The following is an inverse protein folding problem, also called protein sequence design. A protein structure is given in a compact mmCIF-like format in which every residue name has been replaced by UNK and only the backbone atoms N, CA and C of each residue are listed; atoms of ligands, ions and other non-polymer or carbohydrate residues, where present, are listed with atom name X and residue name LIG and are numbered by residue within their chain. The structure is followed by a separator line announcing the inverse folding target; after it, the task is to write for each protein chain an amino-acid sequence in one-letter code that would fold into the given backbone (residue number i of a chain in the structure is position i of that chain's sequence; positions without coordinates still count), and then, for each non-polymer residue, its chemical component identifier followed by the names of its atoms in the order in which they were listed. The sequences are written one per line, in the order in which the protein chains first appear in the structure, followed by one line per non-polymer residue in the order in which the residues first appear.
data_IF_346092287436
#
_entry.id   IF_346092287436
#
_cell.length_a   1.000
_cell.length_b   1.000
_cell.length_c   1.000
_cell.angle_alpha   90.00
_cell.angle_beta   90.00
_cell.angle_gamma   90.00
#
_symmetry.space_group_name_H-M   'P 1'
#
loop_
_entity.id
_entity.type
_entity.pdbx_description
1 polymer ?
#
# COMPACT_ATOMS: atom_id res chain seq x y z
N UNK A 1 -20.25 20.50 29.83
CA UNK A 1 -19.45 21.11 31.36
C UNK A 1 -18.53 20.09 31.72
N UNK A 2 -17.50 20.32 31.95
CA UNK A 2 -16.14 19.73 32.31
C UNK A 2 -15.88 20.16 33.48
N UNK A 3 -14.90 19.04 34.32
CA UNK A 3 -13.95 18.92 35.71
C UNK A 3 -13.03 20.54 36.07
N UNK A 4 -13.51 20.79 36.26
CA UNK A 4 -12.77 22.34 37.05
C UNK A 4 -11.13 21.86 36.93
N UNK A 5 -10.23 22.22 36.68
CA UNK A 5 -8.67 22.63 36.95
C UNK A 5 -7.99 23.00 37.94
N UNK A 6 -6.74 22.50 38.41
CA UNK A 6 -6.77 22.80 40.16
C UNK A 6 -5.11 22.91 39.90
N UNK A 7 -4.44 23.38 40.63
CA UNK A 7 -3.18 23.09 41.44
C UNK A 7 -2.72 22.04 41.73
N UNK A 8 -1.75 20.74 40.98
CA UNK A 8 -1.14 19.93 40.96
C UNK A 8 -1.63 18.72 39.87
N UNK A 9 -2.85 19.62 39.04
CA UNK A 9 -3.22 18.36 38.11
C UNK A 9 -2.34 18.39 36.77
N UNK A 10 -2.58 17.24 36.10
CA UNK A 10 -1.51 16.82 35.12
C UNK A 10 -1.92 17.29 33.94
N UNK A 11 -0.76 17.31 32.92
CA UNK A 11 -0.84 18.11 31.87
C UNK A 11 -0.34 16.46 30.62
N UNK A 12 -0.92 16.73 29.78
CA UNK A 12 -0.77 15.54 28.77
C UNK A 12 -0.49 15.93 27.52
N UNK A 13 0.30 15.05 26.38
CA UNK A 13 0.11 14.82 25.03
C UNK A 13 -0.51 13.75 24.84
N UNK A 14 -1.48 13.57 23.46
CA UNK A 14 -1.41 12.45 23.37
C UNK A 14 -0.33 11.41 22.90
N UNK A 15 -1.03 10.33 22.31
CA UNK A 15 0.01 9.41 21.32
C UNK A 15 -0.52 9.75 19.97
N UNK A 16 -0.97 10.68 19.11
CA UNK A 16 -1.25 10.78 17.99
C UNK A 16 -0.07 11.38 17.50
N UNK A 17 0.49 12.48 18.10
CA UNK A 17 2.51 12.53 17.12
C UNK A 17 2.96 11.50 16.83
N UNK A 18 3.42 10.35 17.75
CA UNK A 18 3.70 9.80 17.77
C UNK A 18 3.60 8.52 16.28
N UNK A 19 2.62 8.36 16.62
CA UNK A 19 1.86 7.47 15.84
C UNK A 19 1.55 8.06 14.03
N UNK A 20 1.06 9.15 13.94
CA UNK A 20 1.58 10.07 12.98
C UNK A 20 2.59 9.94 12.34
N UNK A 21 3.84 9.80 13.15
CA UNK A 21 5.65 10.25 12.89
C UNK A 21 5.62 8.83 12.02
N UNK A 22 5.45 7.67 12.74
CA UNK A 22 5.83 6.32 12.67
C UNK A 22 4.67 5.92 11.51
N UNK A 23 3.46 6.28 11.18
CA UNK A 23 2.57 5.99 10.49
C UNK A 23 2.89 6.67 8.80
N UNK A 24 3.45 7.83 9.09
CA UNK A 24 4.06 8.50 7.81
C UNK A 24 5.21 7.87 7.05
N UNK A 25 6.25 7.38 8.39
CA UNK A 25 7.20 6.92 7.70
C UNK A 25 7.17 5.15 7.48
N UNK A 26 6.33 4.43 7.25
CA UNK A 26 5.74 3.72 6.94
C UNK A 26 5.41 4.46 5.34
N UNK A 27 4.55 4.94 4.72
CA UNK A 27 4.11 6.04 3.81
C UNK A 27 4.99 6.16 3.00
N UNK A 28 6.26 6.71 3.67
CA UNK A 28 7.53 7.36 2.80
C UNK A 28 7.74 5.90 2.25
N UNK A 29 8.02 5.02 2.50
CA UNK A 29 8.81 3.45 2.20
C UNK A 29 7.49 2.66 1.25
N UNK A 30 6.33 2.85 1.61
CA UNK A 30 5.29 2.50 0.02
C UNK A 30 5.59 3.24 -1.05
N UNK A 31 5.17 4.74 -0.19
CA UNK A 31 5.11 5.39 -1.77
C UNK A 31 6.23 5.30 -2.60
N UNK A 32 7.67 5.32 -2.02
CA UNK A 32 8.79 4.61 -3.00
C UNK A 32 8.84 3.45 -3.86
N UNK A 33 8.11 2.39 -2.98
CA UNK A 33 7.60 1.53 -3.43
C UNK A 33 6.98 1.03 -4.63
N UNK A 34 5.70 2.15 -4.34
CA UNK A 34 5.28 2.19 -5.56
C UNK A 34 5.37 2.61 -6.97
N UNK A 35 6.00 3.78 -6.46
CA UNK A 35 7.10 4.50 -7.33
C UNK A 35 8.27 3.88 -8.60
N UNK A 36 8.85 3.04 -7.89
CA UNK A 36 9.46 1.87 -8.56
C UNK A 36 8.96 0.59 -9.38
N UNK A 37 7.70 0.57 -8.62
CA UNK A 37 6.59 -0.73 -9.24
C UNK A 37 6.35 -0.43 -10.38
N UNK A 38 5.73 1.07 -10.73
CA UNK A 38 4.95 1.27 -11.75
C UNK A 38 6.00 2.50 -12.97
N UNK A 39 7.24 2.51 -12.49
CA UNK A 39 8.14 3.20 -13.10
C UNK A 39 7.82 5.05 -13.15
N UNK A 40 6.89 5.50 -11.75
CA UNK A 40 5.95 7.15 -12.05
C UNK A 40 7.83 7.83 -11.76
N UNK A 41 7.67 8.96 -12.38
CA UNK A 41 9.03 9.75 -12.69
C UNK A 41 8.15 11.35 -12.57
N UNK A 42 8.92 12.18 -11.83
CA UNK A 42 8.70 13.75 -12.09
C UNK A 42 7.51 14.09 -10.87
N UNK A 43 6.55 14.68 -11.55
CA UNK A 43 5.74 15.34 -10.48
C UNK A 43 4.21 13.96 -9.88
N UNK A 44 4.45 13.25 -10.75
CA UNK A 44 3.52 11.94 -10.54
C UNK A 44 4.08 10.86 -9.37
N UNK A 45 5.38 10.95 -9.79
CA UNK A 45 5.81 10.18 -8.58
C UNK A 45 5.67 11.01 -7.47
N UNK A 46 6.00 12.31 -7.15
CA UNK A 46 5.76 13.27 -5.95
C UNK A 46 4.43 12.68 -5.38
N UNK A 47 3.72 12.97 -6.24
CA UNK A 47 2.05 12.46 -5.72
C UNK A 47 1.98 11.72 -5.03
N UNK A 48 2.36 10.43 -5.63
CA UNK A 48 2.30 9.23 -4.65
C UNK A 48 2.85 9.19 -3.75
N UNK A 49 4.44 9.64 -3.85
CA UNK A 49 4.91 9.57 -2.28
C UNK A 49 4.29 10.42 -1.16
N UNK A 50 3.71 11.64 -1.69
CA UNK A 50 2.95 12.53 -0.68
C UNK A 50 1.49 12.09 -0.20
N UNK A 51 0.67 11.43 -0.84
CA UNK A 51 -0.30 10.52 -0.67
C UNK A 51 -0.18 9.21 -0.08
N UNK A 52 1.04 8.26 -0.22
CA UNK A 52 1.57 7.29 1.10
C UNK A 52 1.68 8.15 2.04
N UNK A 53 2.44 9.40 1.90
CA UNK A 53 2.77 10.10 3.50
C UNK A 53 1.71 10.01 4.62
N UNK A 54 0.56 10.71 3.47
CA UNK A 54 -0.38 10.83 3.93
C UNK A 54 -1.11 10.11 4.63
N UNK A 55 -1.26 9.20 3.61
CA UNK A 55 -2.38 7.97 4.52
C UNK A 55 -1.68 7.20 5.31
N UNK A 56 -0.20 6.65 5.35
CA UNK A 56 0.57 6.34 6.45
C UNK A 56 0.09 7.20 7.95
N UNK A 57 0.22 8.24 8.18
CA UNK A 57 0.27 9.46 9.10
C UNK A 57 -1.00 9.26 9.62
N UNK A 58 -2.04 9.32 8.85
CA UNK A 58 -3.56 9.83 9.00
C UNK A 58 -4.23 8.08 9.52
N UNK A 59 -4.02 7.38 9.56
CA UNK A 59 -3.86 5.61 9.81
C UNK A 59 -3.41 5.70 10.66
N UNK A 60 -1.79 5.60 11.12
CA UNK A 60 -1.19 6.10 12.56
C UNK A 60 -2.10 6.71 13.22
N UNK A 61 -2.66 7.80 13.29
CA UNK A 61 -3.58 8.81 14.35
C UNK A 61 -4.56 8.08 14.54
N UNK A 62 -5.05 6.91 13.74
CA UNK A 62 -6.31 6.57 13.86
C UNK A 62 -6.66 5.55 14.66
N UNK A 63 -5.49 4.66 14.53
CA UNK A 63 -5.33 3.81 15.26
C UNK A 63 -4.98 3.80 16.23
N UNK A 64 -3.95 4.79 16.55
CA UNK A 64 -3.48 5.51 17.99
C UNK A 64 -4.83 5.79 18.95
N UNK A 65 -5.68 6.66 18.11
CA UNK A 65 -7.17 7.44 18.83
C UNK A 65 -7.95 5.99 18.99
N UNK A 66 -7.86 5.38 18.01
CA UNK A 66 -9.14 4.17 18.65
C UNK A 66 -8.36 3.17 20.03
N UNK A 67 -7.30 3.02 20.07
CA UNK A 67 -7.07 2.04 20.83
C UNK A 67 -6.65 3.09 22.27
N UNK A 68 -6.30 4.31 22.08
CA UNK A 68 -6.72 5.22 23.19
C UNK A 68 -7.99 5.05 23.72
N UNK A 69 -9.22 5.50 22.59
CA UNK A 69 -10.33 5.52 22.76
C UNK A 69 -11.06 3.95 24.09
N UNK A 70 -10.38 2.85 23.59
CA UNK A 70 -11.31 1.79 23.41
C UNK A 70 -10.62 1.06 25.02
N UNK A 71 -9.38 1.25 25.18
CA UNK A 71 -8.86 0.86 26.34
C UNK A 71 -8.37 2.09 27.50
N UNK A 72 -9.18 3.03 27.12
CA UNK A 72 -9.02 4.49 27.87
C UNK A 72 -7.55 4.45 28.59
N UNK A 73 -6.48 4.64 27.53
CA UNK A 73 -5.22 4.45 27.51
C UNK A 73 -4.72 5.44 28.20
N UNK A 74 -3.98 5.41 29.74
CA UNK A 74 -3.72 6.82 30.60
C UNK A 74 -2.65 7.36 29.82
N UNK A 75 -2.79 8.64 29.25
CA UNK A 75 -1.58 9.70 28.16
C UNK A 75 -0.34 9.80 29.41
N UNK A 76 0.41 9.83 28.66
CA UNK A 76 1.57 10.37 30.02
C UNK A 76 1.97 11.40 30.20
N UNK A 77 2.17 11.53 31.85
CA UNK A 77 2.08 13.14 32.16
C UNK A 77 3.20 13.59 31.73
N UNK A 78 2.96 14.93 31.09
CA UNK A 78 4.11 15.52 30.31
C UNK A 78 4.37 16.84 31.39
N UNK A 79 3.94 17.12 32.86
CA UNK A 79 4.06 18.08 33.35
C UNK A 79 2.91 18.39 34.51
N UNK A 80 2.84 18.87 35.17
CA UNK A 80 2.19 19.85 36.37
C UNK A 80 1.60 21.13 36.56
N UNK A 81 0.18 21.56 36.84
CA UNK A 81 -0.02 22.84 36.93
C UNK A 81 0.55 23.48 38.58
N UNK A 82 1.12 24.12 38.27
CA UNK A 82 1.91 24.68 39.16
C UNK A 82 1.73 26.04 40.23
N UNK A 83 0.78 26.69 38.86
CA UNK A 83 0.28 27.85 39.65
C UNK A 83 -1.29 28.41 39.83
N UNK A 84 -1.37 28.61 40.34
CA UNK A 84 -3.38 28.67 40.34
C UNK A 84 -4.14 29.60 41.09
N UNK A 85 -5.41 29.82 41.27
CA UNK A 85 -5.81 31.40 42.09
C UNK A 85 -5.22 31.33 43.32
N UNK A 86 -5.06 32.81 44.04
CA UNK A 86 -4.56 32.72 45.32
C UNK A 86 -5.76 33.10 46.21
N UNK A 87 -7.05 32.96 45.94
CA UNK A 87 -8.59 33.03 46.61
C UNK A 87 -9.18 32.24 46.11
N UNK A 88 -9.28 31.52 44.75
CA UNK A 88 -10.74 30.69 44.63
C UNK A 88 -9.81 29.37 44.89
N UNK A 89 -10.52 28.09 45.03
CA UNK A 89 -10.42 27.14 45.40
C UNK A 89 -11.04 26.01 44.87
N UNK A 90 -11.07 25.40 44.01
CA UNK A 90 -11.51 23.80 43.71
C UNK A 90 -11.31 22.54 44.60
N UNK A 91 -11.81 22.21 45.34
CA UNK A 91 -11.50 21.20 46.61
C UNK A 91 -10.47 21.77 47.25
N UNK A 92 -9.99 22.68 47.75
CA UNK A 92 -8.79 23.32 48.70
C UNK A 92 -7.56 23.42 47.78
N UNK A 93 -7.34 23.13 46.27
CA UNK A 93 -6.12 23.48 45.70
C UNK A 93 -6.69 24.90 44.63
N UNK A 94 -5.54 25.80 44.73
CA UNK A 94 -5.86 26.89 44.00
C UNK A 94 -6.41 26.31 42.09
N UNK A 95 -7.26 27.30 42.43
CA UNK A 95 -8.18 26.94 40.76
C UNK A 95 -7.59 27.60 39.70
N UNK A 96 -7.59 26.75 38.33
CA UNK A 96 -6.76 27.23 37.08
C UNK A 96 -7.24 27.97 36.31
N UNK A 97 -6.54 28.94 35.83
CA UNK A 97 -7.03 30.62 35.38
C UNK A 97 -6.20 30.62 34.02
N UNK A 98 -6.57 30.40 32.70
CA UNK A 98 -6.50 30.96 31.58
C UNK A 98 -5.82 32.32 31.63
N UNK A 99 -4.37 32.31 31.04
CA UNK A 99 -3.75 33.63 30.81
C UNK A 99 -2.36 33.31 32.38
N UNK A 100 -3.01 33.09 33.33
CA UNK A 100 -2.53 33.53 34.84
C UNK A 100 -1.90 32.43 35.59
N UNK A 101 -2.29 31.22 34.96
CA UNK A 101 -1.53 29.77 35.98
C UNK A 101 -0.74 29.29 34.76
N UNK A 102 -0.01 28.23 35.21
CA UNK A 102 0.68 27.51 34.46
C UNK A 102 1.28 25.90 34.81
N UNK A 103 1.79 25.27 34.38
CA UNK A 103 2.81 24.60 34.39
C UNK A 103 3.83 25.05 34.71
N UNK A 104 4.94 24.51 35.59
CA UNK A 104 5.99 24.85 35.55
C UNK A 104 7.51 24.29 34.82
N UNK A 105 6.61 23.31 34.06
CA UNK A 105 7.67 22.90 32.55
C UNK A 105 6.86 21.74 31.62
N UNK A 106 7.25 21.07 31.01
CA UNK A 106 6.44 20.33 29.90
C UNK A 106 7.81 19.17 29.35
N UNK A 107 7.81 18.06 29.67
CA UNK A 107 8.52 17.26 28.88
C UNK A 107 8.13 17.07 27.20
N UNK A 108 7.26 17.12 26.91
CA UNK A 108 6.49 17.01 25.59
C UNK A 108 6.68 15.65 24.99
N UNK A 109 7.18 14.63 25.79
CA UNK A 109 7.93 13.13 24.65
C UNK A 109 6.60 12.71 23.85
N UNK A 110 7.08 11.79 23.01
CA UNK A 110 7.90 11.84 22.19
C UNK A 110 7.20 12.85 20.70
N UNK A 111 7.88 13.79 20.25
CA UNK A 111 7.76 14.47 18.98
C UNK A 111 6.89 15.46 19.56
N UNK A 112 6.00 16.10 20.05
CA UNK A 112 5.85 17.10 20.56
C UNK A 112 6.37 18.53 20.05
N UNK A 113 7.37 18.81 21.20
CA UNK A 113 8.42 20.12 21.52
C UNK A 113 9.74 19.00 22.55
N UNK A 114 10.93 19.84 22.20
CA UNK A 114 11.84 19.08 23.36
C UNK A 114 11.47 19.65 24.65
N UNK A 115 11.67 19.21 25.63
CA UNK A 115 11.48 19.62 26.71
C UNK A 115 12.22 21.19 26.81
N UNK A 116 10.59 21.84 27.83
CA UNK A 116 10.64 22.79 28.33
C UNK A 116 10.42 23.58 29.65
N UNK A 117 12.06 23.62 30.36
CA UNK A 117 12.68 23.80 31.28
C UNK A 117 11.51 25.09 32.20
N UNK A 118 10.78 25.93 31.27
CA UNK A 118 10.41 27.20 32.21
C UNK A 118 8.70 27.09 32.07
N UNK A 119 8.20 27.63 32.53
CA UNK A 119 6.43 28.21 32.71
C UNK A 119 5.76 28.05 31.73
N UNK A 120 4.79 27.25 31.59
CA UNK A 120 3.99 26.89 30.62
C UNK A 120 2.39 27.24 30.41
N UNK A 121 2.59 28.45 30.01
CA UNK A 121 1.22 28.90 30.52
C UNK A 121 0.09 28.50 30.05
N UNK A 122 -1.40 28.48 30.76
CA UNK A 122 -2.35 27.90 30.31
C UNK A 122 -3.42 28.62 29.52
N UNK A 123 -3.88 28.42 27.98
CA UNK A 123 -4.08 29.36 27.16
C UNK A 123 -6.17 29.52 26.72
N UNK A 124 -6.06 28.33 27.81
CA UNK A 124 -7.97 28.00 27.60
C UNK A 124 -8.96 27.94 28.37
N UNK A 125 -9.61 27.93 28.45
CA UNK A 125 -10.47 28.19 29.69
C UNK A 125 -12.48 28.34 29.17
N UNK A 126 -13.11 28.72 30.09
CA UNK A 126 -14.41 28.72 29.84
C UNK A 126 -14.38 30.27 29.35
N UNK A 127 -15.93 30.28 28.34
CA UNK A 127 -15.89 31.66 27.62
C UNK A 127 -17.10 32.53 28.48
N UNK A 128 -17.55 31.51 29.71
CA UNK A 128 -19.00 32.43 30.25
C UNK A 128 -18.30 32.28 31.95
N UNK A 129 -17.60 31.71 32.35
CA UNK A 129 -17.10 30.89 33.53
C UNK A 129 -16.00 31.59 33.85
N UNK A 130 -15.50 33.15 35.03
CA UNK A 130 -14.18 33.78 34.85
C UNK A 130 -13.87 33.21 36.72
N UNK A 131 -12.72 33.32 36.91
CA UNK A 131 -12.07 33.26 38.03
C UNK A 131 -11.19 34.46 37.73
N UNK A 132 -11.40 35.69 39.34
CA UNK A 132 -10.17 36.40 39.21
C UNK A 132 -10.31 37.31 37.70
N UNK A 133 -11.50 37.20 36.89
CA UNK A 133 -10.99 37.91 35.44
C UNK A 133 -10.95 37.38 34.63
N UNK A 134 -10.17 36.19 34.65
CA UNK A 134 -9.83 35.35 33.59
C UNK A 134 -10.55 33.44 33.62
N UNK A 135 -10.66 33.75 31.96
CA UNK A 135 -11.16 32.49 31.87
C UNK A 135 -11.60 31.29 32.73
N UNK A 136 -12.10 30.14 33.53
CA UNK A 136 -11.66 29.53 34.20
C UNK A 136 -11.31 27.95 33.54
N UNK A 137 -10.47 27.37 33.29
CA UNK A 137 -9.88 26.20 32.90
C UNK A 137 -10.12 25.05 33.57
N UNK A 138 -10.47 23.73 32.80
CA UNK A 138 -11.16 23.04 33.14
C UNK A 138 -10.31 21.64 32.21
N UNK A 139 -11.10 20.24 32.40
CA UNK A 139 -10.42 19.35 31.56
C UNK A 139 -10.42 19.64 30.45
N UNK A 140 -9.09 19.02 29.43
CA UNK A 140 -8.65 18.99 28.14
C UNK A 140 -8.61 20.70 27.60
N UNK A 141 -8.64 21.62 28.86
CA UNK A 141 -7.94 23.67 28.20
C UNK A 141 -6.35 23.28 27.74
N UNK A 142 -6.18 23.40 26.68
CA UNK A 142 -4.54 23.75 26.71
C UNK A 142 -3.89 24.74 27.13
N UNK A 143 -2.60 24.53 27.33
CA UNK A 143 -1.44 25.06 27.30
C UNK A 143 -1.05 25.52 26.58
N UNK A 144 0.73 26.53 26.41
CA UNK A 144 0.63 27.43 25.21
C UNK A 144 1.90 26.33 24.12
N UNK A 145 1.90 25.47 24.97
CA UNK A 145 2.61 24.25 23.98
C UNK A 145 2.19 23.14 23.39
N UNK A 146 0.34 23.15 23.75
CA UNK A 146 -0.12 22.07 23.15
C UNK A 146 -0.90 21.29 24.34
N UNK A 147 0.00 20.74 25.20
CA UNK A 147 -0.62 20.16 25.99
C UNK A 147 -1.41 20.49 26.25
N UNK A 148 -2.64 19.58 27.35
CA UNK A 148 -3.38 19.54 27.47
C UNK A 148 -3.86 19.07 29.03
N UNK A 149 -4.86 19.63 29.90
CA UNK A 149 -5.15 18.96 30.92
C UNK A 149 -5.77 17.95 31.11
N UNK A 150 -4.85 17.24 31.86
CA UNK A 150 -5.30 15.11 31.70
C UNK A 150 -6.45 15.13 32.98
N UNK A 151 -5.91 15.76 34.21
CA UNK A 151 -6.45 15.60 35.70
C UNK A 151 -7.22 16.23 35.97
N UNK A 152 -8.18 15.96 36.78
CA UNK A 152 -9.01 17.10 37.32
C UNK A 152 -10.20 17.15 38.41
N UNK A 153 -10.98 17.94 39.00
CA UNK A 153 -11.66 18.19 40.29
C UNK A 153 -12.82 17.15 39.86
N UNK A 154 -12.81 15.74 41.05
CA UNK A 154 -13.85 15.03 40.31
C UNK A 154 -15.66 15.48 40.54
N UNK A 155 -16.09 16.63 40.74
CA UNK A 155 -16.99 17.43 41.07
C UNK A 155 -17.47 18.58 41.16
N UNK A 156 -16.34 19.14 40.78
CA UNK A 156 -17.02 20.56 40.24
C UNK A 156 -16.45 20.69 38.68
N UNK A 157 -17.57 21.25 38.01
CA UNK A 157 -17.57 21.10 36.71
C UNK A 157 -18.12 22.52 36.37
N UNK A 158 -16.91 22.97 35.34
CA UNK A 158 -16.96 24.41 34.72
C UNK A 158 -17.88 24.26 33.09
N UNK A 159 -18.97 24.96 33.08
CA UNK A 159 -19.79 25.27 32.04
C UNK A 159 -18.98 26.43 31.01
N UNK A 160 -19.99 26.56 29.82
CA UNK A 160 -19.31 27.47 28.81
C UNK A 160 -18.35 26.51 27.79
N UNK A 161 -18.37 27.83 26.91
CA UNK A 161 -17.66 27.11 25.53
C UNK A 161 -15.65 27.52 25.60
N UNK A 162 -15.20 26.65 24.87
CA UNK A 162 -13.66 26.99 25.00
C UNK A 162 -13.66 28.24 24.62
N UNK A 163 -12.99 29.25 25.53
CA UNK A 163 -12.51 30.11 25.08
C UNK A 163 -10.69 30.62 24.93
N UNK A 164 -10.04 30.48 23.99
CA UNK A 164 -8.50 30.31 23.78
C UNK A 164 -8.01 32.02 24.11
N UNK A 165 -7.20 32.03 25.13
CA UNK A 165 -6.73 33.46 25.45
C UNK A 165 -5.52 33.83 24.79
N UNK A 166 -4.72 32.77 24.19
CA UNK A 166 -2.99 33.09 23.81
C UNK A 166 -2.90 32.14 22.42
N UNK A 167 -1.85 32.95 21.59
CA UNK A 167 -1.20 31.26 20.98
C UNK A 167 -0.99 30.23 21.93
N UNK A 168 -1.85 28.70 21.40
CA UNK A 168 -1.11 27.32 21.31
C UNK A 168 -0.32 26.86 20.41
N UNK A 169 0.75 26.68 20.92
CA UNK A 169 1.37 25.88 19.77
C UNK A 169 1.16 23.95 19.55
N UNK A 170 -0.44 24.03 19.24
CA UNK A 170 -0.79 22.57 19.11
C UNK A 170 -0.17 21.92 17.62
N UNK A 171 1.44 21.29 18.07
CA UNK A 171 1.66 20.30 16.51
C UNK A 171 1.05 19.37 16.40
N UNK A 172 0.57 18.64 17.10
CA UNK A 172 -0.59 17.63 16.42
C UNK A 172 -1.71 17.46 16.16
N UNK A 173 -2.50 18.68 16.46
CA UNK A 173 -3.35 19.47 15.80
C UNK A 173 -3.19 20.01 14.26
N UNK A 174 -1.54 20.54 14.28
CA UNK A 174 -1.24 21.22 12.98
C UNK A 174 -0.78 20.06 12.31
N UNK A 175 -0.14 18.41 12.26
CA UNK A 175 0.57 18.01 11.71
C UNK A 175 -0.82 17.14 11.50
N UNK A 176 -2.08 16.71 11.97
CA UNK A 176 -2.64 16.11 11.74
C UNK A 176 -3.75 16.70 10.21
N UNK A 177 -4.13 18.17 10.44
CA UNK A 177 -4.43 19.01 9.58
C UNK A 177 -3.53 19.41 8.42
N UNK A 178 -2.48 18.73 8.47
CA UNK A 178 -1.29 19.19 7.76
C UNK A 178 -1.30 18.00 6.45
N UNK A 179 -1.17 16.78 7.10
CA UNK A 179 -1.43 15.29 6.88
C UNK A 179 -3.15 15.38 5.59
N UNK A 180 -3.85 15.50 6.40
CA UNK A 180 -5.11 15.60 5.59
C UNK A 180 -4.82 16.37 4.53
N UNK A 181 -4.34 17.81 4.49
CA UNK A 181 -4.31 18.94 3.35
C UNK A 181 -3.27 17.82 2.41
N UNK A 182 -2.52 17.14 2.80
CA UNK A 182 -1.61 16.95 1.63
C UNK A 182 -2.39 15.28 1.16
N UNK A 183 -2.99 14.81 1.92
CA UNK A 183 -3.83 13.62 0.94
C UNK A 183 -4.52 14.25 0.40
N UNK A 184 -5.45 15.19 0.36
CA UNK A 184 -6.22 15.46 -0.59
C UNK A 184 -5.87 16.09 -1.70
N UNK A 185 -4.63 16.91 -1.50
CA UNK A 185 -3.48 17.56 -2.47
C UNK A 185 -3.14 16.93 -3.21
N UNK A 186 -2.75 15.54 -3.07
CA UNK A 186 -2.14 14.43 -4.08
C UNK A 186 -3.07 13.30 -4.58
N UNK A 187 -4.65 13.35 -3.46
CA UNK A 187 -5.99 13.09 -4.47
C UNK A 187 -5.70 13.85 -5.77
N UNK A 188 -6.18 15.00 -5.54
CA UNK A 188 -6.32 16.27 -6.76
C UNK A 188 -5.67 15.90 -7.78
N UNK A 189 -3.74 16.23 -7.04
CA UNK A 189 -3.04 15.89 -7.78
C UNK A 189 -2.56 14.97 -9.18
N UNK A 190 -3.57 13.30 -8.19
CA UNK A 190 -3.49 12.19 -9.00
C UNK A 190 -4.47 12.26 -10.21
N UNK A 191 -5.69 12.79 -9.70
CA UNK A 191 -6.97 12.95 -10.83
C UNK A 191 -6.81 14.03 -11.61
N UNK A 192 -6.04 15.04 -11.75
CA UNK A 192 -4.91 15.93 -12.84
C UNK A 192 -4.16 15.29 -13.46
N UNK A 193 -3.39 14.40 -12.93
CA UNK A 193 -2.44 13.42 -14.19
C UNK A 193 -3.59 12.18 -14.81
N UNK A 194 -4.79 11.88 -14.05
CA UNK A 194 -5.11 10.80 -14.41
C UNK A 194 -6.27 11.68 -15.78
N UNK A 195 -6.49 12.34 -15.32
CA UNK A 195 -6.97 13.67 -16.51
C UNK A 195 -6.47 13.74 -17.54
N UNK A 196 -4.83 14.18 -17.39
CA UNK A 196 -4.10 14.16 -18.43
C UNK A 196 -3.92 12.81 -19.54
N UNK A 197 -3.92 12.27 -18.65
CA UNK A 197 -4.04 10.66 -19.14
C UNK A 197 -5.22 9.94 -20.43
N UNK A 198 -5.85 10.94 -20.15
CA UNK A 198 -7.15 10.93 -20.71
C UNK A 198 -8.86 10.32 -19.95
N UNK A 199 -9.91 10.92 -20.71
CA UNK A 199 -11.29 10.34 -20.21
C UNK A 199 -11.27 8.75 -19.38
N UNK A 200 -11.08 8.08 -19.42
CA UNK A 200 -11.14 6.45 -19.05
C UNK A 200 -10.17 6.34 -18.17
N UNK A 201 -9.00 7.07 -18.09
CA UNK A 201 -7.96 6.83 -17.17
C UNK A 201 -8.16 7.93 -16.04
N UNK A 202 -9.17 8.72 -15.89
CA UNK A 202 -9.77 9.70 -15.03
C UNK A 202 -11.10 8.99 -14.71
N UNK A 203 -11.44 8.56 -15.37
CA UNK A 203 -12.78 7.69 -14.92
C UNK A 203 -12.86 6.49 -13.85
N UNK A 204 -11.54 6.10 -14.35
CA UNK A 204 -11.26 4.51 -13.59
C UNK A 204 -10.52 5.39 -12.34
N UNK A 205 -9.76 6.69 -12.37
CA UNK A 205 -9.24 6.63 -11.18
C UNK A 205 -10.39 7.88 -10.20
N UNK A 206 -11.47 8.04 -10.47
CA UNK A 206 -13.14 8.56 -10.36
C UNK A 206 -13.32 7.67 -9.26
N UNK A 207 -13.49 6.49 -10.12
CA UNK A 207 -14.66 5.61 -9.46
C UNK A 207 -13.67 4.55 -7.91
N UNK A 208 -12.11 4.23 -9.03
CA UNK A 208 -11.68 3.54 -7.92
C UNK A 208 -11.13 4.48 -6.23
N UNK A 209 -10.96 5.92 -6.43
CA UNK A 209 -11.25 6.91 -5.46
C UNK A 209 -12.74 7.08 -4.76
N UNK A 210 -13.90 7.12 -5.35
CA UNK A 210 -14.97 7.13 -4.94
C UNK A 210 -15.20 5.47 -4.35
N UNK A 211 -14.78 4.22 -4.60
CA UNK A 211 -14.93 3.45 -4.00
C UNK A 211 -13.94 2.91 -2.75
N UNK A 212 -12.83 3.35 -2.56
CA UNK A 212 -11.84 3.42 -1.21
C UNK A 212 -12.94 4.28 -1.05
N UNK A 213 -12.73 5.75 -0.88
CA UNK A 213 -13.88 6.21 0.19
C UNK A 213 -14.73 5.73 0.51
N UNK A 214 -16.19 5.03 0.07
CA UNK A 214 -17.32 4.63 0.50
C UNK A 214 -16.66 3.29 1.35
N UNK A 215 -15.73 2.56 1.09
CA UNK A 215 -15.44 1.51 1.78
C UNK A 215 -14.79 1.52 2.65
N UNK A 216 -13.88 2.80 3.04
CA UNK A 216 -13.50 3.46 4.60
C UNK A 216 -14.83 3.72 5.59
N UNK A 217 -15.96 4.55 4.48
CA UNK A 217 -17.26 4.89 5.23
C UNK A 217 -17.88 3.45 6.05
N UNK A 218 -17.98 2.63 5.23
CA UNK A 218 -18.62 1.16 5.37
C UNK A 218 -17.77 0.66 6.79
N UNK A 219 -16.05 0.81 7.09
CA UNK A 219 -15.15 0.08 8.01
C UNK A 219 -15.93 1.15 8.84
N UNK A 220 -16.21 2.54 8.99
CA UNK A 220 -16.26 3.45 9.65
C UNK A 220 -17.76 3.08 10.59
N UNK A 221 -18.97 2.85 9.64
CA UNK A 221 -20.12 2.42 9.95
C UNK A 221 -20.19 1.18 11.11
N UNK A 222 -19.40 0.05 10.34
CA UNK A 222 -19.38 -1.40 11.14
C UNK A 222 -18.51 -0.67 12.44
N UNK A 223 -17.48 0.09 12.60
CA UNK A 223 -16.69 0.34 14.27
C UNK A 223 -17.54 0.58 14.97
N UNK A 224 -18.23 1.75 14.53
CA UNK A 224 -19.63 2.40 15.66
C UNK A 224 -20.12 1.54 16.12
N UNK A 225 -21.24 0.92 15.27
CA UNK A 225 -22.10 -0.27 15.43
C UNK A 225 -21.40 -1.32 16.60
N UNK A 226 -19.50 -1.33 16.57
CA UNK A 226 -19.19 -2.13 17.86
C UNK A 226 -19.23 -0.92 19.30
N UNK A 227 -18.60 0.19 18.91
CA UNK A 227 -18.47 0.80 20.20
C UNK A 227 -17.79 2.12 20.00
N UNK A 228 -17.18 2.97 20.79
CA UNK A 228 -16.38 4.22 20.86
C UNK A 228 -15.13 3.47 20.53
N UNK A 229 -14.52 4.50 19.76
CA UNK A 229 -12.94 4.01 19.41
C UNK A 229 -12.85 2.93 18.22
N UNK A 230 -13.66 1.79 17.64
CA UNK A 230 -14.14 1.12 17.43
C UNK A 230 -14.02 1.65 15.27
N UNK A 231 -14.39 2.64 15.17
CA UNK A 231 -14.36 3.26 13.76
C UNK A 231 -13.21 3.91 13.28
N UNK A 232 -12.46 4.89 14.39
CA UNK A 232 -10.85 5.01 14.17
C UNK A 232 -9.73 3.79 14.08
N UNK A 233 -9.96 3.14 15.40
CA UNK A 233 -8.89 1.71 15.31
C UNK A 233 -9.25 0.88 14.04
N UNK A 234 -10.38 0.52 12.84
CA UNK A 234 -10.49 -0.42 12.30
C UNK A 234 -10.38 0.43 11.10
N UNK A 235 -10.77 1.70 10.71
CA UNK A 235 -9.96 2.35 9.59
C UNK A 235 -9.24 2.62 9.33
N UNK A 236 -8.30 3.00 10.86
CA UNK A 236 -7.02 3.26 10.56
C UNK A 236 -6.06 1.62 10.46
N UNK A 237 -6.44 1.16 10.67
CA UNK A 237 -6.04 -0.67 10.29
C UNK A 237 -5.72 -1.14 8.89
N UNK A 238 -7.47 -0.97 8.54
CA UNK A 238 -7.31 -0.73 6.81
C UNK A 238 -6.76 -0.51 6.14
N UNK A 239 -6.77 1.27 6.48
CA UNK A 239 -5.85 2.90 5.65
C UNK A 239 -4.33 1.70 5.98
N UNK A 240 -3.57 1.15 6.53
CA UNK A 240 -2.44 1.13 6.49
C UNK A 240 -2.33 0.12 6.24
N UNK A 241 -3.17 -1.39 6.30
CA UNK A 241 -3.13 -2.33 5.42
C UNK A 241 -2.71 -1.74 4.14
N UNK A 242 -3.46 -1.22 3.35
CA UNK A 242 -3.83 -0.48 2.07
C UNK A 242 -2.59 0.58 1.70
N UNK A 243 -1.69 0.98 3.03
CA UNK A 243 -0.66 1.86 2.40
C UNK A 243 0.65 -0.08 2.31
N UNK A 244 0.63 -0.38 3.34
CA UNK A 244 1.39 -1.90 3.35
C UNK A 244 1.52 -1.91 1.89
N UNK A 245 0.32 -2.79 1.52
CA UNK A 245 0.41 -3.91 0.58
C UNK A 245 0.22 -2.81 -1.26
N UNK A 246 0.02 -1.51 -0.64
CA UNK A 246 -0.24 -0.64 -2.28
C UNK A 246 1.04 -0.80 -3.10
N UNK A 247 2.33 -1.05 -2.53
CA UNK A 247 3.50 -1.33 -3.53
C UNK A 247 3.23 -2.52 -3.93
N UNK A 248 2.95 -3.84 -3.42
CA UNK A 248 2.49 -5.10 -3.80
C UNK A 248 1.58 -5.05 -5.38
N UNK A 249 -0.12 -4.60 -4.57
CA UNK A 249 -1.05 -4.17 -5.43
C UNK A 249 -1.07 -3.76 -6.74
N UNK A 250 -0.08 -2.76 -6.35
CA UNK A 250 0.54 -1.70 -7.86
C UNK A 250 1.56 -2.02 -8.84
N UNK A 251 2.52 -2.85 -8.85
CA UNK A 251 3.52 -4.46 -9.06
C UNK A 251 2.55 -4.84 -9.76
N UNK A 252 1.73 -5.65 -9.68
CA UNK A 252 0.58 -6.87 -10.26
C UNK A 252 -0.11 -6.22 -10.79
N UNK A 253 -0.87 -5.00 -10.49
CA UNK A 253 -1.70 -3.96 -11.67
C UNK A 253 -0.66 -4.26 -12.76
N UNK A 254 0.33 -3.33 -12.60
CA UNK A 254 1.02 -3.36 -14.01
C UNK A 254 1.92 -4.75 -14.31
N UNK A 255 2.06 -5.69 -14.27
CA UNK A 255 2.13 -6.67 -14.45
C UNK A 255 0.82 -7.65 -15.47
N UNK A 256 -0.51 -7.40 -14.33
CA UNK A 256 -1.23 -7.73 -15.72
C UNK A 256 -1.95 -6.68 -16.65
N UNK A 257 -1.20 -5.37 -16.70
CA UNK A 257 -2.01 -4.32 -17.45
C UNK A 257 -0.75 -4.64 -18.67
N UNK A 258 0.59 -5.00 -18.18
CA UNK A 258 1.73 -5.31 -19.40
C UNK A 258 1.59 -6.43 -20.00
N UNK A 259 0.68 -7.53 -19.23
CA UNK A 259 0.51 -8.84 -19.82
C UNK A 259 -0.17 -8.44 -20.94
N UNK A 260 -1.81 -7.96 -20.79
CA UNK A 260 -2.48 -7.94 -21.61
C UNK A 260 -2.57 -7.27 -22.87
N UNK A 261 -1.65 -6.43 -22.79
CA UNK A 261 -1.34 -5.05 -23.60
C UNK A 261 -0.18 -6.17 -24.60
N UNK A 262 0.83 -6.83 -24.20
CA UNK A 262 1.69 -8.26 -24.99
C UNK A 262 1.06 -8.44 -25.54
N UNK A 263 -0.07 -9.32 -24.89
CA UNK A 263 -1.14 -10.09 -25.84
C UNK A 263 -1.81 -9.78 -26.87
N UNK A 264 -1.83 -8.73 -26.37
CA UNK A 264 -2.80 -7.84 -27.87
C UNK A 264 -1.87 -7.63 -28.98
N UNK A 265 -0.82 -7.12 -28.32
CA UNK A 265 -0.17 -6.52 -29.68
C UNK A 265 0.87 -8.02 -30.43
N UNK A 266 0.61 -8.82 -29.54
CA UNK A 266 0.96 -10.29 -30.37
C UNK A 266 0.10 -10.55 -30.90
N UNK A 267 -1.40 -10.72 -31.09
CA UNK A 267 -2.72 -11.00 -31.62
C UNK A 267 -2.46 -10.04 -32.93
N UNK A 268 -1.97 -8.98 -33.08
CA UNK A 268 -2.04 -8.10 -34.09
C UNK A 268 -0.97 -8.19 -34.78
N UNK A 269 0.20 -9.16 -34.49
CA UNK A 269 1.67 -9.52 -35.56
C UNK A 269 2.51 -8.16 -35.11
N UNK A 270 1.92 -7.10 -34.01
CA UNK A 270 2.93 -6.44 -33.46
C UNK A 270 3.96 -6.86 -32.87
N UNK A 271 4.72 -7.50 -32.87
CA UNK A 271 5.85 -8.21 -32.15
C UNK A 271 6.74 -7.27 -31.18
N UNK A 272 7.66 -6.31 -31.96
CA UNK A 272 8.61 -5.63 -31.68
C UNK A 272 8.29 -4.57 -30.74
N UNK A 273 6.83 -4.13 -31.09
CA UNK A 273 5.80 -3.57 -30.05
C UNK A 273 5.82 -3.70 -28.49
N UNK A 274 5.43 -5.14 -28.65
CA UNK A 274 5.56 -6.27 -27.66
C UNK A 274 6.67 -6.34 -26.68
N UNK A 275 7.14 -6.52 -27.60
CA UNK A 275 8.79 -6.57 -27.28
C UNK A 275 9.59 -5.11 -26.15
N UNK A 276 9.27 -4.09 -26.66
CA UNK A 276 9.58 -2.95 -26.03
C UNK A 276 9.08 -2.71 -24.97
N UNK A 277 7.98 -2.94 -24.70
CA UNK A 277 7.19 -2.89 -23.01
C UNK A 277 7.99 -4.10 -21.86
N UNK A 278 8.85 -5.53 -22.66
CA UNK A 278 9.31 -5.98 -21.82
C UNK A 278 10.94 -5.65 -21.57
N UNK A 279 11.55 -4.57 -23.00
CA UNK A 279 13.00 -4.42 -22.84
C UNK A 279 13.60 -3.91 -21.53
N UNK A 280 12.59 -2.76 -20.78
CA UNK A 280 13.10 -2.36 -19.52
C UNK A 280 13.78 -3.77 -18.18
N UNK A 281 12.94 -4.94 -18.34
CA UNK A 281 12.84 -6.34 -17.82
C UNK A 281 13.91 -7.14 -17.91
N UNK A 282 13.74 -7.37 -19.38
CA UNK A 282 15.16 -7.85 -20.26
C UNK A 282 16.27 -7.04 -19.67
N UNK A 283 16.98 -5.77 -19.52
CA UNK A 283 17.83 -4.92 -20.07
C UNK A 283 18.71 -4.91 -18.39
N UNK A 284 17.43 -5.35 -17.59
CA UNK A 284 18.01 -5.26 -15.66
C UNK A 284 17.53 -7.00 -15.43
N UNK A 285 17.91 -7.83 -16.08
CA UNK A 285 18.15 -9.27 -16.06
C UNK A 285 16.47 -9.77 -15.13
N UNK A 286 15.62 -9.32 -14.73
CA UNK A 286 14.09 -9.17 -14.39
C UNK A 286 13.44 -10.32 -14.78
N UNK A 287 14.00 -11.43 -14.49
CA UNK A 287 13.16 -13.09 -14.73
C UNK A 287 12.14 -12.89 -14.49
N UNK A 288 11.98 -12.64 -13.26
CA UNK A 288 9.88 -12.74 -12.70
C UNK A 288 9.52 -11.35 -13.49
N UNK A 289 9.78 -10.62 -13.67
CA UNK A 289 9.22 -9.50 -14.58
C UNK A 289 9.35 -9.48 -16.03
N UNK A 290 10.30 -10.45 -16.40
CA UNK A 290 9.52 -10.88 -17.91
C UNK A 290 8.66 -11.91 -18.32
N UNK A 291 9.11 -12.91 -17.10
CA UNK A 291 8.25 -14.36 -17.40
C UNK A 291 7.12 -13.67 -16.86
N UNK A 292 6.41 -13.27 -15.73
CA UNK A 292 4.94 -12.99 -15.47
C UNK A 292 4.09 -12.01 -16.41
N UNK A 293 5.13 -11.17 -17.37
CA UNK A 293 4.27 -10.27 -18.34
C UNK A 293 3.63 -11.17 -19.42
N UNK A 294 4.38 -12.43 -19.84
CA UNK A 294 4.23 -13.16 -20.59
C UNK A 294 2.91 -13.97 -20.24
N UNK A 295 1.48 -13.83 -21.55
CA UNK A 295 0.17 -15.20 -21.41
C UNK A 295 0.71 -16.14 -22.34
N UNK A 296 1.04 -16.79 -21.65
CA UNK A 296 1.25 -18.42 -22.59
C UNK A 296 0.05 -19.41 -22.49
N UNK A 297 -0.92 -19.03 -22.11
CA UNK A 297 -2.11 -19.73 -22.51
C UNK A 297 -2.40 -20.24 -23.54
N UNK A 298 -3.05 -21.04 -23.71
CA UNK A 298 -3.81 -21.86 -25.26
C UNK A 298 -4.75 -21.24 -25.92
N UNK A 299 -5.46 -20.24 -25.10
CA UNK A 299 -6.53 -20.02 -25.60
C UNK A 299 -7.58 -21.12 -25.72
N UNK A 300 -7.77 -22.09 -24.67
CA UNK A 300 -9.01 -23.56 -24.50
C UNK A 300 -7.72 -23.99 -25.37
N UNK A 301 -7.21 -24.21 -26.02
CA UNK A 301 -6.74 -25.19 -27.48
C UNK A 301 -5.52 -26.33 -26.81
N UNK A 302 -5.70 -27.35 -27.38
CA UNK A 302 -4.80 -28.51 -26.86
C UNK A 302 -3.69 -27.51 -26.92
N UNK A 303 -2.76 -28.63 -25.96
CA UNK A 303 -1.59 -27.91 -25.96
C UNK A 303 -0.40 -29.02 -26.16
N UNK A 304 1.07 -28.62 -27.13
CA UNK A 304 1.88 -29.45 -27.42
C UNK A 304 3.22 -28.74 -26.80
N UNK A 305 4.00 -29.78 -26.09
CA UNK A 305 5.27 -30.13 -25.63
C UNK A 305 6.27 -29.92 -26.76
N UNK A 306 7.49 -29.65 -27.06
CA UNK A 306 8.18 -30.16 -27.89
C UNK A 306 9.62 -30.18 -27.42
N UNK A 307 10.54 -31.32 -28.36
CA UNK A 307 12.09 -31.02 -28.22
C UNK A 307 12.38 -31.65 -29.77
N UNK A 308 13.66 -30.71 -30.05
CA UNK A 308 14.24 -30.94 -31.24
C UNK A 308 13.66 -29.81 -32.69
N UNK A 309 13.05 -30.32 -33.25
CA UNK A 309 12.44 -29.43 -34.57
C UNK A 309 10.84 -28.19 -34.12
N UNK A 310 11.36 -27.06 -33.92
CA UNK A 310 10.65 -26.18 -33.48
C UNK A 310 9.42 -26.08 -34.79
N UNK A 311 9.81 -25.51 -36.13
CA UNK A 311 8.90 -25.69 -37.05
C UNK A 311 8.54 -26.62 -37.21
N UNK A 312 8.55 -28.27 -37.24
CA UNK A 312 7.36 -29.34 -37.49
C UNK A 312 6.87 -29.43 -36.50
N UNK A 313 7.52 -28.95 -35.22
CA UNK A 313 6.10 -29.40 -33.51
C UNK A 313 5.37 -27.78 -34.13
N UNK A 314 5.47 -26.98 -34.32
CA UNK A 314 4.58 -25.88 -34.61
C UNK A 314 3.31 -25.88 -35.61
N UNK A 315 3.94 -26.78 -36.91
CA UNK A 315 2.84 -27.38 -37.75
C UNK A 315 1.97 -28.53 -37.69
N UNK A 316 2.68 -29.55 -36.57
CA UNK A 316 2.24 -30.61 -35.97
C UNK A 316 0.92 -29.97 -35.22
N UNK A 317 0.82 -29.12 -34.45
CA UNK A 317 0.22 -28.37 -33.64
C UNK A 317 -1.37 -27.69 -33.65
N UNK A 318 -0.76 -27.05 -35.37
CA UNK A 318 -2.10 -26.11 -35.87
C UNK A 318 -2.50 -27.51 -36.76
N UNK A 319 -1.96 -28.49 -37.25
CA UNK A 319 -2.92 -29.73 -37.54
C UNK A 319 -4.01 -30.14 -36.37
N UNK A 320 -3.29 -30.48 -35.75
CA UNK A 320 -3.86 -31.22 -34.74
C UNK A 320 -5.24 -30.09 -33.71
N UNK A 321 -5.18 -29.14 -34.38
CA UNK A 321 -6.35 -27.78 -33.69
C UNK A 321 -5.51 -27.29 -32.39
N UNK A 322 -4.28 -27.61 -32.10
CA UNK A 322 -3.25 -27.15 -30.87
C UNK A 322 -2.47 -25.90 -31.04
N UNK A 323 -1.80 -25.55 -30.35
CA UNK A 323 -0.57 -24.70 -30.24
C UNK A 323 0.79 -25.03 -29.07
N UNK A 324 1.88 -24.96 -29.42
CA UNK A 324 3.20 -24.91 -28.80
C UNK A 324 2.97 -23.74 -28.08
N UNK A 325 4.21 -23.72 -26.75
CA UNK A 325 4.50 -22.24 -26.02
C UNK A 325 4.92 -21.30 -27.01
N UNK A 326 5.67 -21.68 -28.48
CA UNK A 326 5.80 -20.43 -29.33
C UNK A 326 5.01 -19.91 -29.89
N UNK A 327 3.52 -20.77 -29.99
CA UNK A 327 2.39 -20.46 -30.65
C UNK A 327 1.26 -19.56 -30.05
N UNK A 328 1.92 -19.04 -28.69
CA UNK A 328 0.85 -18.56 -27.56
C UNK A 328 1.28 -17.05 -27.87
N UNK A 329 0.30 -16.05 -27.48
CA UNK A 329 0.71 -14.74 -27.47
C UNK A 329 1.92 -14.05 -26.60
N UNK A 330 2.28 -14.77 -25.67
CA UNK A 330 4.03 -14.82 -24.47
C UNK A 330 5.00 -15.31 -25.14
N UNK A 331 4.82 -16.63 -25.70
CA UNK A 331 5.45 -16.96 -26.21
C UNK A 331 6.20 -16.97 -27.95
N UNK A 332 5.22 -16.64 -28.60
CA UNK A 332 5.69 -15.23 -30.06
C UNK A 332 6.83 -14.24 -29.71
N UNK A 333 6.44 -13.78 -28.53
CA UNK A 333 7.08 -12.57 -28.16
C UNK A 333 9.04 -12.67 -27.85
N UNK A 334 8.70 -13.65 -27.33
CA UNK A 334 10.14 -14.22 -26.79
C UNK A 334 11.13 -15.09 -27.88
N UNK A 335 9.98 -15.52 -28.78
CA UNK A 335 10.49 -16.78 -29.80
C UNK A 335 11.45 -15.73 -30.53
N UNK A 336 12.79 -16.21 -31.02
CA UNK A 336 13.78 -15.72 -31.88
C UNK A 336 14.50 -14.68 -31.64
N UNK A 337 14.27 -13.85 -30.02
CA UNK A 337 14.53 -12.88 -29.48
C UNK A 337 16.33 -12.13 -29.43
N UNK A 338 16.64 -11.82 -30.43
CA UNK A 338 18.32 -11.88 -29.93
C UNK A 338 18.97 -10.69 -28.99
N UNK A 339 17.87 -9.84 -28.42
CA UNK A 339 17.98 -8.96 -27.38
C UNK A 339 18.22 -9.28 -26.35
N UNK A 340 16.93 -10.51 -26.15
CA UNK A 340 16.79 -11.49 -24.42
C UNK A 340 17.79 -12.23 -24.89
N UNK A 341 18.36 -12.88 -25.47
CA UNK A 341 19.45 -13.49 -25.94
C UNK A 341 20.67 -13.28 -25.69
N UNK A 342 20.87 -11.82 -25.99
CA UNK A 342 22.23 -10.81 -25.69
C UNK A 342 22.23 -10.71 -24.17
N UNK A 343 21.10 -9.80 -23.71
CA UNK A 343 20.99 -8.75 -22.07
C UNK A 343 21.04 -10.28 -21.09
N UNK A 344 20.23 -11.43 -21.41
CA UNK A 344 19.90 -12.53 -20.56
C UNK A 344 20.65 -13.96 -21.26
N UNK A 345 22.24 -14.11 -20.91
CA UNK A 345 22.31 -15.09 -21.86
C UNK A 345 22.03 -16.17 -20.88
N UNK A 346 22.35 -17.76 -21.65
CA UNK A 346 21.50 -18.44 -20.71
C UNK A 346 22.32 -18.91 -19.48
N UNK A 347 23.32 -18.61 -19.03
CA UNK A 347 23.84 -19.11 -17.87
C UNK A 347 23.84 -17.43 -16.81
N UNK A 348 22.77 -16.56 -17.43
CA UNK A 348 22.60 -15.53 -16.89
C UNK A 348 21.08 -15.33 -17.30
N UNK A 349 20.12 -15.61 -16.53
CA UNK A 349 18.85 -15.64 -16.79
C UNK A 349 18.25 -16.29 -17.98
N UNK A 350 19.09 -16.63 -18.83
CA UNK A 350 17.87 -16.92 -20.15
C UNK A 350 17.22 -18.12 -20.04
N UNK A 351 18.02 -19.34 -19.33
CA UNK A 351 17.95 -20.41 -18.57
C UNK A 351 16.65 -20.17 -18.07
N UNK A 352 16.36 -19.24 -17.31
CA UNK A 352 15.54 -19.35 -15.75
C UNK A 352 14.12 -18.68 -16.78
N UNK A 353 14.46 -17.69 -17.68
CA UNK A 353 13.23 -17.13 -18.62
C UNK A 353 12.77 -18.09 -19.37
N UNK A 354 13.21 -19.11 -20.12
CA UNK A 354 12.10 -19.97 -21.28
C UNK A 354 12.16 -20.98 -20.37
N UNK A 355 12.68 -21.38 -18.83
CA UNK A 355 12.40 -22.98 -18.13
C UNK A 355 11.38 -22.38 -17.22
N UNK A 356 10.87 -21.34 -16.94
CA UNK A 356 9.70 -20.72 -16.15
C UNK A 356 8.53 -20.58 -17.26
N UNK A 357 8.70 -20.17 -17.91
CA UNK A 357 7.85 -19.91 -19.37
C UNK A 357 7.21 -20.99 -19.23
N UNK A 358 8.10 -22.40 -20.03
CA UNK A 358 7.82 -23.58 -20.19
C UNK A 358 7.16 -24.41 -19.15
N UNK A 359 7.67 -24.05 -18.06
CA UNK A 359 6.51 -24.42 -16.88
C UNK A 359 5.39 -24.02 -16.84
N UNK A 360 5.21 -22.60 -16.65
CA UNK A 360 4.18 -21.65 -16.89
C UNK A 360 3.32 -22.38 -17.94
N UNK A 361 3.23 -22.21 -19.13
CA UNK A 361 2.29 -23.28 -20.21
C UNK A 361 2.19 -24.81 -20.00
N UNK A 362 3.07 -25.27 -19.33
CA UNK A 362 3.04 -26.75 -19.24
C UNK A 362 1.84 -27.08 -17.87
N UNK A 363 1.73 -26.28 -16.84
CA UNK A 363 0.84 -25.89 -15.96
C UNK A 363 -0.46 -25.76 -16.34
N UNK A 364 -0.59 -24.41 -17.32
CA UNK A 364 -1.71 -24.48 -18.14
C UNK A 364 -2.52 -25.57 -19.09
N UNK A 365 -1.87 -26.88 -19.09
CA UNK A 365 -2.50 -27.78 -20.05
C UNK A 365 -3.11 -28.19 -19.48
N UNK A 366 -3.92 -29.43 -19.74
CA UNK A 366 -4.85 -29.98 -19.15
C UNK A 366 -5.50 -31.12 -20.05
N UNK A 367 -6.22 -32.35 -19.30
CA UNK A 367 -6.73 -33.22 -20.22
C UNK A 367 -5.32 -34.07 -20.92
N UNK A 368 -5.11 -34.45 -22.31
CA UNK A 368 -4.80 -35.11 -22.80
C UNK A 368 -3.27 -34.16 -23.59
N UNK A 369 -2.19 -34.44 -22.55
CA UNK A 369 -0.93 -34.08 -22.71
C UNK A 369 0.40 -34.82 -24.08
N UNK A 370 0.66 -33.86 -24.89
CA UNK A 370 1.50 -34.84 -26.29
C UNK A 370 2.77 -34.11 -26.03
N UNK A 371 3.74 -34.25 -25.90
CA UNK A 371 5.26 -34.36 -26.07
C UNK A 371 5.61 -34.78 -27.23
N UNK A 372 6.26 -33.93 -28.19
CA UNK A 372 6.50 -33.95 -29.90
C UNK A 372 7.98 -34.59 -29.83
N UNK A 373 8.64 -35.33 -29.87
CA UNK A 373 10.31 -34.96 -30.24
C UNK A 373 10.90 -35.79 -31.47
N UNK A 374 11.74 -35.19 -31.86
CA UNK A 374 12.49 -35.53 -33.06
C UNK A 374 13.35 -36.88 -32.64
N UNK A 375 13.89 -37.87 -33.72
CA UNK A 375 14.80 -39.02 -32.87
C UNK A 375 16.07 -38.25 -32.56
N UNK A 376 16.65 -37.40 -32.61
CA UNK A 376 17.90 -37.13 -32.37
C UNK A 376 17.70 -36.16 -30.29
N UNK A 377 16.28 -35.90 -30.00
CA UNK A 377 16.06 -35.73 -28.87
C UNK A 377 15.11 -36.45 -28.23
N UNK A 378 14.97 -37.96 -28.46
CA UNK A 378 14.27 -38.95 -27.67
C UNK A 378 14.82 -39.14 -26.22
N UNK A 379 13.74 -38.60 -25.64
CA UNK A 379 13.64 -38.66 -24.20
C UNK A 379 14.13 -37.39 -23.14
N UNK A 380 13.79 -36.02 -24.58
CA UNK A 380 13.52 -34.86 -24.27
C UNK A 380 14.44 -33.48 -24.37
N UNK A 381 14.20 -32.28 -23.88
CA UNK A 381 15.54 -31.82 -24.19
C UNK A 381 16.25 -31.23 -22.67
N UNK A 382 16.48 -30.26 -22.76
CA UNK A 382 17.06 -30.07 -20.69
C UNK A 382 15.56 -29.22 -20.55
N UNK A 383 14.91 -28.45 -21.21
CA UNK A 383 14.06 -27.43 -20.68
C UNK A 383 13.10 -27.93 -20.36
N UNK A 384 12.55 -29.29 -21.43
CA UNK A 384 11.36 -30.39 -20.88
C UNK A 384 11.61 -30.77 -19.78
N UNK A 385 12.93 -31.94 -19.78
CA UNK A 385 13.31 -32.33 -18.13
C UNK A 385 12.94 -31.69 -16.99
N UNK A 386 13.60 -30.33 -17.08
CA UNK A 386 14.02 -29.36 -16.10
C UNK A 386 13.09 -29.01 -15.07
N UNK A 387 12.02 -28.65 -16.44
CA UNK A 387 11.21 -27.63 -16.39
C UNK A 387 9.91 -27.73 -16.20
N UNK A 388 9.58 -28.64 -17.45
CA UNK A 388 8.14 -29.00 -18.17
C UNK A 388 7.92 -30.53 -17.44
N UNK A 389 8.40 -31.72 -16.94
CA UNK A 389 8.41 -32.90 -16.45
C UNK A 389 7.79 -32.86 -15.31
N UNK A 390 8.61 -32.00 -14.42
CA UNK A 390 7.57 -31.85 -12.79
C UNK A 390 6.48 -31.41 -13.04
N UNK A 391 6.33 -30.38 -14.14
CA UNK A 391 4.75 -29.75 -14.05
C UNK A 391 3.83 -30.91 -14.79
N UNK A 392 4.12 -31.50 -15.53
CA UNK A 392 3.06 -32.87 -16.23
C UNK A 392 3.36 -33.85 -14.89
N UNK A 393 4.02 -33.97 -14.07
CA UNK A 393 4.12 -35.12 -12.93
C UNK A 393 3.14 -34.55 -11.73
N UNK A 394 3.43 -33.38 -11.47
CA UNK A 394 2.33 -32.16 -10.70
C UNK A 394 0.65 -32.68 -11.29
N UNK A 395 0.39 -32.39 -12.74
CA UNK A 395 -0.47 -32.66 -13.37
C UNK A 395 -1.23 -33.52 -13.23
N UNK A 396 -0.45 -35.06 -13.15
CA UNK A 396 -0.83 -36.25 -13.29
C UNK A 396 -1.77 -36.21 -12.09
N UNK A 397 -0.65 -36.06 -10.48
CA UNK A 397 -1.59 -35.93 -9.48
C UNK A 397 -2.56 -35.67 -9.19
N UNK A 398 -2.97 -33.90 -9.65
CA UNK A 398 -3.71 -33.30 -9.13
C UNK A 398 -4.87 -33.90 -9.98
N UNK A 399 -4.85 -34.89 -11.04
CA UNK A 399 -5.58 -34.76 -12.00
C UNK A 399 -6.18 -34.38 -13.37
N UNK A 400 -5.64 -33.08 -12.99
CA UNK A 400 -5.58 -32.15 -14.04
C UNK A 400 -5.02 -32.57 -15.61
N UNK A 401 -3.90 -33.94 -15.76
CA UNK A 401 -3.35 -34.04 -16.67
C UNK A 401 -4.07 -35.52 -16.91
N UNK A 402 -4.97 -35.91 -17.80
CA UNK A 402 -5.53 -36.97 -17.66
C UNK A 402 -4.78 -38.42 -18.45
N UNK A 403 -4.55 -37.99 -19.49
CA UNK A 403 -3.64 -39.14 -20.25
C UNK A 403 -1.54 -38.04 -20.52
N UNK A 404 -0.69 -38.55 -20.86
CA UNK A 404 0.58 -38.16 -21.17
C UNK A 404 1.32 -38.64 -21.92
N UNK A 405 1.71 -38.21 -23.27
CA UNK A 405 2.22 -39.12 -24.15
C UNK A 405 3.23 -38.96 -25.03
N UNK A 406 4.62 -39.50 -24.60
CA UNK A 406 5.59 -38.87 -25.64
C UNK A 406 5.80 -39.48 -26.91
N UNK A 407 5.91 -38.13 -28.36
CA UNK A 407 6.00 -39.29 -29.43
C UNK A 407 6.96 -38.78 -30.51
N UNK A 408 7.56 -39.67 -30.84
CA UNK A 408 8.62 -39.53 -31.85
C UNK A 408 7.85 -39.54 -33.03
N UNK A 409 7.62 -38.11 -33.20
CA UNK A 409 7.04 -37.61 -34.46
C UNK A 409 7.38 -37.12 -35.14
N UNK A 410 8.42 -35.89 -34.92
CA UNK A 410 8.96 -34.80 -35.64
C UNK A 410 10.54 -35.51 -36.38
N UNK A 411 10.64 -34.77 -37.43
CA UNK A 411 11.97 -35.01 -38.37
C UNK A 411 12.54 -33.94 -37.80
N UNK A 412 14.13 -34.61 -37.70
CA UNK A 412 15.29 -33.95 -37.27
C UNK A 412 15.32 -32.71 -37.66
N UNK A 413 15.09 -32.61 -39.26
CA UNK A 413 15.04 -30.95 -39.75
C UNK A 413 13.83 -30.99 -40.86
N UNK A 414 13.44 -30.12 -41.30
CA UNK A 414 12.45 -29.91 -42.04
C UNK A 414 11.14 -29.75 -41.92
N UNK A 415 10.14 -29.85 -42.94
CA UNK A 415 8.92 -29.59 -42.14
C UNK A 415 8.38 -30.97 -41.70
N UNK A 416 6.96 -31.05 -41.26
CA UNK A 416 5.94 -32.12 -40.65
C UNK A 416 5.04 -32.50 -42.20
N UNK A 417 5.32 -33.58 -42.21
CA UNK A 417 4.88 -34.55 -43.32
C UNK A 417 3.14 -34.86 -43.17
#
# INVERSE_FOLDING_TARGET
MEPAARVDDEIAHGYGMLAMVGGALVGVAAGIAVVGAVGLTGGLAAVAIAGAIAGGGLAGDQIASGLATIFDLPEPTTGVLTVGSPNVFVNGRGAIRAELSSASSCNGLPFNHPPWPGSVIVREGSATVFINGQPASRLKSKLTCGAHIKSASPNVLIGGETAQTGFVFDLESWTRSGLQILGIASLVGAGVFAAMAGAAAFGAFAVIGAAGYAGMEGVGMVGDAIGPGYRDLLQGLVGMGMVVSGPKLAREGSIAHDRGRISALSKEGRIDEARAILTRHVDAGDVDGVVRRLDVSTDGKPGFLWSGNKVAAGQYAKAHGGTTLEGTPGGRVIDDWDHLNTAMPWDKGGEQVWGQTSARYTRGLSGNVEALQSPSKAGGGYIFRKYEMPEIEAGKVSGRITNFEEKIVLPDSGDWQ
#
